data_IF_734150860256
#
_entry.id   IF_734150860256
#
_cell.length_a   1.000
_cell.length_b   1.000
_cell.length_c   1.000
_cell.angle_alpha   90.00
_cell.angle_beta   90.00
_cell.angle_gamma   90.00
#
_symmetry.space_group_name_H-M   'P 1'
#
loop_
_entity.id
_entity.type
_entity.pdbx_description
1 polymer ?
#
# COMPACT_ATOMS: atom_id res chain seq x y z
N UNK A 1 -89.15 10.73 -44.42
CA UNK A 1 -88.58 9.79 -43.24
C UNK A 1 -87.22 10.49 -42.75
N UNK A 2 -86.87 10.90 -41.40
CA UNK A 2 -85.78 11.14 -41.27
C UNK A 2 -85.05 10.56 -40.31
N UNK A 3 -83.61 10.06 -40.73
CA UNK A 3 -82.47 9.20 -40.26
C UNK A 3 -82.34 9.78 -38.58
N UNK A 4 -82.84 8.87 -37.41
CA UNK A 4 -82.53 9.26 -36.31
C UNK A 4 -80.73 8.86 -35.95
N UNK A 5 -79.64 9.64 -35.96
CA UNK A 5 -78.60 10.00 -35.21
C UNK A 5 -78.37 9.84 -33.84
N UNK A 6 -77.66 8.23 -33.70
CA UNK A 6 -77.08 7.21 -32.86
C UNK A 6 -76.21 8.66 -31.80
N UNK A 7 -76.81 9.55 -30.54
CA UNK A 7 -75.83 9.64 -29.94
C UNK A 7 -74.78 8.86 -29.28
N UNK A 8 -73.43 8.95 -29.13
CA UNK A 8 -72.60 7.52 -27.91
C UNK A 8 -72.16 8.44 -27.02
N UNK A 9 -73.02 8.02 -26.10
CA UNK A 9 -72.79 8.08 -24.73
C UNK A 9 -71.43 8.02 -24.05
N UNK A 10 -70.77 8.68 -24.08
CA UNK A 10 -69.42 8.86 -23.59
C UNK A 10 -69.62 7.55 -22.20
N UNK A 11 -68.43 6.53 -22.23
CA UNK A 11 -68.58 5.86 -20.89
C UNK A 11 -67.91 7.14 -19.72
N UNK A 12 -68.39 7.13 -18.79
CA UNK A 12 -67.87 8.11 -17.73
C UNK A 12 -66.05 7.70 -17.05
N UNK A 13 -65.10 7.91 -17.54
CA UNK A 13 -64.20 8.10 -16.81
C UNK A 13 -63.67 7.48 -15.11
N UNK A 14 -63.31 5.89 -14.97
CA UNK A 14 -63.54 5.42 -14.04
C UNK A 14 -62.61 6.52 -13.16
N UNK A 15 -62.97 7.07 -11.83
CA UNK A 15 -61.73 7.53 -11.37
C UNK A 15 -60.65 6.53 -10.80
N UNK A 16 -59.47 7.27 -10.94
CA UNK A 16 -58.84 6.77 -10.90
C UNK A 16 -57.88 6.34 -9.42
N UNK A 17 -57.77 4.98 -8.79
CA UNK A 17 -57.22 4.72 -7.93
C UNK A 17 -56.45 5.15 -7.09
N UNK A 18 -56.71 5.17 -6.21
CA UNK A 18 -55.91 6.57 -4.87
C UNK A 18 -54.75 5.79 -4.86
N UNK A 19 -53.11 6.57 -5.09
CA UNK A 19 -52.08 6.14 -5.51
C UNK A 19 -52.00 5.99 -3.63
N UNK A 20 -51.45 4.62 -3.59
CA UNK A 20 -50.93 4.15 -2.25
C UNK A 20 -50.40 5.19 -1.19
N UNK A 21 -50.55 5.69 -0.10
CA UNK A 21 -49.37 6.63 0.80
C UNK A 21 -48.38 5.95 0.74
N UNK A 22 -47.22 6.89 0.54
CA UNK A 22 -45.76 6.92 0.21
C UNK A 22 -45.20 6.52 1.56
N UNK A 23 -44.69 5.11 1.68
CA UNK A 23 -44.56 4.91 2.85
C UNK A 23 -43.09 4.94 3.36
N UNK A 24 -42.76 6.45 3.86
CA UNK A 24 -41.08 6.58 4.10
C UNK A 24 -40.38 5.75 4.88
N UNK A 25 -40.52 5.04 5.73
CA UNK A 25 -40.59 4.26 6.59
C UNK A 25 -40.27 2.86 6.00
N UNK A 26 -41.18 2.43 4.78
CA UNK A 26 -40.80 1.46 4.23
C UNK A 26 -39.45 1.39 3.43
N UNK A 27 -39.36 2.69 2.53
CA UNK A 27 -38.08 3.09 1.95
C UNK A 27 -36.89 3.50 2.15
N UNK A 28 -36.64 3.79 3.85
CA UNK A 28 -35.72 3.40 4.63
C UNK A 28 -35.60 2.66 5.30
N UNK A 29 -35.95 1.41 5.44
CA UNK A 29 -35.60 -0.13 5.55
C UNK A 29 -34.93 -0.04 4.07
N UNK A 30 -35.60 -0.36 3.33
CA UNK A 30 -35.04 -0.93 2.28
C UNK A 30 -34.31 -0.25 1.35
N UNK A 31 -33.80 1.14 1.92
CA UNK A 31 -32.07 1.79 1.33
C UNK A 31 -31.33 1.53 2.34
N UNK A 32 -31.63 1.28 3.99
CA UNK A 32 -31.18 0.66 4.63
C UNK A 32 -30.37 -0.54 4.37
N UNK A 33 -31.21 -1.63 4.11
CA UNK A 33 -30.87 -2.86 3.57
C UNK A 33 -29.78 -3.12 2.13
N UNK A 34 -30.46 -2.26 1.45
CA UNK A 34 -29.40 -2.12 0.09
C UNK A 34 -28.24 -1.45 0.60
N UNK A 35 -27.97 -0.67 1.54
CA UNK A 35 -26.85 0.25 2.03
C UNK A 35 -25.96 -1.18 2.73
N UNK A 36 -26.58 -1.95 3.76
CA UNK A 36 -25.71 -3.05 4.37
C UNK A 36 -25.09 -4.14 3.26
N UNK A 37 -26.20 -4.48 2.32
CA UNK A 37 -25.79 -5.43 1.51
C UNK A 37 -24.67 -4.69 0.29
N UNK A 38 -24.79 -3.48 -0.24
CA UNK A 38 -23.38 -2.96 -0.22
C UNK A 38 -22.23 -3.03 -0.19
N UNK A 39 -22.42 -2.77 1.30
CA UNK A 39 -20.77 -3.00 2.34
C UNK A 39 -20.67 -4.21 2.67
N UNK A 40 -20.96 -5.37 2.59
CA UNK A 40 -21.43 -6.74 2.63
C UNK A 40 -20.51 -7.11 1.50
N UNK A 41 -21.10 -6.57 -0.18
CA UNK A 41 -20.22 -7.34 -0.88
C UNK A 41 -19.14 -6.71 -1.01
N UNK A 42 -18.81 -5.03 -0.66
CA UNK A 42 -17.26 -4.78 -0.51
C UNK A 42 -16.26 -5.63 0.32
N UNK A 43 -16.73 -5.74 1.26
CA UNK A 43 -16.20 -6.56 2.30
C UNK A 43 -15.85 -8.09 2.04
N UNK A 44 -16.75 -8.67 1.40
CA UNK A 44 -16.37 -10.06 0.52
C UNK A 44 -15.38 -10.02 -0.67
N UNK A 45 -15.42 -8.94 -1.69
CA UNK A 45 -14.63 -8.34 -2.56
C UNK A 45 -13.28 -8.20 -2.06
N UNK A 46 -13.27 -7.58 -1.07
CA UNK A 46 -11.91 -7.42 -0.13
C UNK A 46 -11.42 -8.89 0.12
N UNK A 47 -11.88 -9.60 1.09
CA UNK A 47 -11.68 -10.85 1.71
C UNK A 47 -11.14 -11.78 0.91
N UNK A 48 -12.21 -11.97 -0.81
CA UNK A 48 -11.86 -12.64 -1.41
C UNK A 48 -10.54 -12.42 -2.36
N UNK A 49 -10.34 -11.12 -3.22
CA UNK A 49 -9.11 -10.41 -3.43
C UNK A 49 -7.73 -10.74 -2.47
N UNK A 50 -7.89 -10.32 -1.12
CA UNK A 50 -6.96 -10.22 0.14
C UNK A 50 -6.49 -11.96 -0.27
N UNK A 51 -7.72 -13.00 -0.07
CA UNK A 51 -6.89 -14.51 0.15
C UNK A 51 -6.46 -14.89 -1.19
N UNK A 52 -6.68 -14.32 -2.25
CA UNK A 52 -5.93 -14.51 -3.89
C UNK A 52 -4.83 -14.10 -3.64
N UNK A 53 -4.32 -12.93 -3.01
CA UNK A 53 -3.26 -12.40 -2.57
C UNK A 53 -2.22 -13.26 -1.67
N UNK A 54 -3.01 -13.78 -0.79
CA UNK A 54 -2.05 -14.39 0.05
C UNK A 54 -1.46 -15.98 -0.01
N UNK A 55 -2.18 -16.78 -1.30
CA UNK A 55 -1.47 -17.40 -1.90
C UNK A 55 -0.57 -17.48 -2.64
N UNK A 56 -0.08 -16.14 -3.20
CA UNK A 56 0.93 -16.08 -3.81
C UNK A 56 2.43 -16.06 -2.79
N UNK A 57 2.34 -15.67 -1.29
CA UNK A 57 3.71 -15.25 -0.50
C UNK A 57 4.11 -17.38 -0.74
N UNK A 58 5.60 -17.01 -0.27
CA UNK A 58 5.91 -18.35 -0.13
C UNK A 58 5.60 -19.17 1.26
N UNK A 59 5.60 -20.61 0.83
CA UNK A 59 5.59 -21.37 2.14
C UNK A 59 6.59 -21.53 3.35
N UNK A 60 7.91 -21.03 2.74
CA UNK A 60 9.05 -20.63 3.94
C UNK A 60 8.72 -19.00 4.78
N UNK A 61 8.07 -17.95 3.78
CA UNK A 61 7.88 -17.22 4.43
C UNK A 61 6.49 -17.27 5.18
N UNK A 62 5.99 -17.63 5.05
CA UNK A 62 4.98 -17.78 6.07
C UNK A 62 5.32 -18.42 7.00
N UNK A 63 5.91 -19.67 7.10
CA UNK A 63 6.17 -20.00 8.15
C UNK A 63 7.77 -19.64 9.09
N UNK A 64 8.29 -18.30 8.97
CA UNK A 64 9.50 -17.49 9.26
C UNK A 64 7.99 -16.57 10.34
N UNK A 65 6.60 -16.64 10.12
CA UNK A 65 5.53 -15.76 10.99
C UNK A 65 4.88 -15.85 12.19
N UNK A 66 4.77 -15.18 12.95
CA UNK A 66 4.57 -15.22 14.44
C UNK A 66 2.78 -14.64 14.25
N UNK A 67 2.30 -14.72 13.69
CA UNK A 67 0.86 -13.30 13.67
C UNK A 67 0.19 -14.44 14.09
N UNK A 68 -1.19 -14.01 14.59
CA UNK A 68 -2.45 -14.38 14.85
C UNK A 68 -3.51 -13.44 14.23
N UNK A 69 -4.58 -14.61 13.71
CA UNK A 69 -5.72 -13.78 13.37
C UNK A 69 -6.98 -12.74 13.63
N UNK A 70 -6.30 -12.17 14.94
CA UNK A 70 -7.28 -11.18 16.09
C UNK A 70 -5.89 -10.03 16.01
N UNK A 71 -5.43 -9.63 14.95
CA UNK A 71 -5.17 -8.35 14.40
C UNK A 71 -5.80 -7.03 15.23
N UNK A 72 -7.07 -7.02 15.07
CA UNK A 72 -7.71 -5.91 15.63
C UNK A 72 -7.58 -5.41 17.04
N UNK A 73 -7.39 -6.79 18.23
CA UNK A 73 -7.76 -6.56 19.32
C UNK A 73 -6.18 -7.09 19.66
N UNK A 74 -5.31 -7.41 19.30
CA UNK A 74 -3.74 -7.57 20.16
C UNK A 74 -2.71 -6.56 19.17
N UNK A 75 -2.29 -5.69 19.37
CA UNK A 75 -1.36 -5.01 18.27
C UNK A 75 -0.21 -6.05 17.58
N UNK A 76 0.24 -6.04 16.91
CA UNK A 76 0.66 -7.01 15.91
C UNK A 76 1.51 -6.30 14.77
N UNK A 77 2.72 -6.70 14.62
CA UNK A 77 4.44 -6.26 13.95
C UNK A 77 3.94 -6.38 12.68
N UNK A 78 4.17 -5.53 11.59
CA UNK A 78 3.67 -5.74 9.62
C UNK A 78 4.88 -5.35 9.55
N UNK A 79 5.90 -6.34 8.44
CA UNK A 79 7.10 -5.88 8.24
C UNK A 79 6.86 -5.76 6.68
N UNK A 80 6.55 -4.58 6.31
CA UNK A 80 6.38 -3.83 4.74
C UNK A 80 7.44 -3.74 3.64
N UNK A 81 7.76 -4.42 2.64
CA UNK A 81 8.19 -4.55 2.12
C UNK A 81 8.37 -3.81 0.74
N UNK A 82 8.92 -2.78 0.27
CA UNK A 82 8.77 -2.35 -0.89
C UNK A 82 10.18 -3.05 -2.33
N UNK A 83 9.76 -3.77 -3.12
CA UNK A 83 11.17 -4.25 -3.68
C UNK A 83 10.94 -3.34 -4.81
N UNK A 84 12.84 -3.73 -6.16
CA UNK A 84 12.67 -3.06 -6.73
C UNK A 84 11.86 -4.15 -8.40
N UNK A 85 11.49 -5.20 -7.71
CA UNK A 85 10.70 -5.86 -8.53
C UNK A 85 9.89 -5.72 -9.60
N UNK A 86 10.44 -5.53 -11.00
CA UNK A 86 9.72 -5.12 -12.07
C UNK A 86 8.41 -6.45 -12.14
N UNK A 87 6.78 -5.68 -12.64
CA UNK A 87 5.82 -6.45 -13.27
C UNK A 87 6.28 -7.31 -14.11
N UNK A 88 5.60 -8.43 -14.44
CA UNK A 88 5.80 -9.21 -15.47
C UNK A 88 5.56 -8.39 -16.65
N UNK A 89 6.14 -8.58 -17.98
CA UNK A 89 5.95 -7.86 -18.95
C UNK A 89 6.12 -6.17 -19.27
N UNK A 90 7.87 -5.88 -18.35
CA UNK A 90 8.18 -4.76 -18.52
C UNK A 90 9.30 -5.07 -19.88
N UNK A 91 9.14 -4.36 -20.69
CA UNK A 91 10.81 -4.36 -21.85
C UNK A 91 11.76 -5.06 -21.15
N UNK A 92 12.58 -4.76 -19.97
CA UNK A 92 14.13 -4.42 -20.08
C UNK A 92 14.72 -5.75 -19.26
N UNK A 93 13.79 -6.53 -18.80
CA UNK A 93 14.31 -7.91 -17.77
C UNK A 93 13.99 -9.34 -18.54
N UNK A 94 15.11 -9.79 -19.15
CA UNK A 94 14.75 -11.17 -19.62
C UNK A 94 14.39 -12.19 -18.33
N UNK A 95 14.91 -11.40 -17.17
CA UNK A 95 14.95 -12.49 -15.88
C UNK A 95 13.36 -12.52 -15.19
N UNK A 96 12.63 -11.66 -15.59
CA UNK A 96 11.48 -11.91 -15.03
C UNK A 96 10.66 -12.50 -15.95
N UNK A 97 10.52 -12.70 -18.03
CA UNK A 97 10.13 -13.27 -18.51
C UNK A 97 10.61 -14.85 -18.14
N UNK A 98 12.24 -15.16 -17.93
CA UNK A 98 12.51 -16.65 -17.52
C UNK A 98 11.78 -17.26 -15.95
N UNK A 99 11.37 -16.03 -15.06
CA UNK A 99 10.61 -16.82 -14.09
C UNK A 99 9.46 -17.58 -14.00
N UNK A 100 8.58 -16.46 -15.14
CA UNK A 100 7.33 -16.30 -15.02
C UNK A 100 7.53 -17.96 -16.25
N UNK A 101 8.01 -18.01 -17.14
CA UNK A 101 7.89 -19.39 -17.92
C UNK A 101 8.49 -20.66 -17.24
N UNK A 102 9.36 -20.52 -16.21
CA UNK A 102 9.63 -21.69 -15.63
C UNK A 102 8.20 -21.91 -14.38
N UNK A 103 7.80 -20.71 -13.94
CA UNK A 103 7.00 -21.39 -13.35
C UNK A 103 5.35 -21.36 -13.84
N UNK A 104 5.13 -21.45 -15.16
CA UNK A 104 4.22 -21.94 -16.26
C UNK A 104 4.70 -23.18 -16.51
N UNK A 105 5.73 -23.75 -16.72
CA UNK A 105 6.17 -25.09 -16.74
C UNK A 105 5.95 -25.85 -15.91
N UNK A 106 5.27 -25.47 -14.38
CA UNK A 106 5.48 -26.23 -13.39
C UNK A 106 7.06 -26.72 -13.01
N UNK A 107 7.88 -26.06 -13.38
CA UNK A 107 9.17 -26.24 -12.71
C UNK A 107 9.42 -25.05 -11.45
N UNK A 108 9.56 -25.54 -10.08
CA UNK A 108 9.84 -25.06 -8.80
C UNK A 108 10.77 -24.04 -8.96
N UNK A 109 10.66 -22.82 -9.14
CA UNK A 109 11.54 -21.66 -9.05
C UNK A 109 12.31 -21.67 -7.49
N UNK A 110 13.45 -21.76 -7.08
CA UNK A 110 13.83 -21.83 -5.77
C UNK A 110 13.48 -20.96 -5.05
N UNK A 111 12.31 -19.72 -5.80
CA UNK A 111 11.55 -19.17 -5.12
C UNK A 111 9.93 -17.98 -6.01
N UNK A 112 9.00 -18.09 -5.38
CA UNK A 112 8.06 -17.26 -6.51
C UNK A 112 9.00 -16.02 -7.15
N UNK A 113 8.26 -15.72 -8.34
CA UNK A 113 8.94 -14.78 -9.30
C UNK A 113 8.66 -13.25 -8.36
N UNK A 114 8.33 -13.44 -7.28
CA UNK A 114 8.54 -11.92 -6.42
C UNK A 114 9.81 -11.85 -5.48
N UNK A 115 10.54 -13.30 -5.55
CA UNK A 115 10.97 -13.32 -4.31
C UNK A 115 12.46 -13.93 -5.13
N UNK A 116 13.59 -13.17 -5.37
CA UNK A 116 15.00 -13.48 -5.32
C UNK A 116 16.21 -12.86 -6.15
N UNK A 117 15.47 -11.95 -6.67
CA UNK A 117 16.89 -11.19 -7.67
C UNK A 117 17.02 -10.08 -7.12
N UNK A 118 15.91 -9.55 -6.29
CA UNK A 118 15.34 -8.42 -6.35
C UNK A 118 15.72 -7.66 -5.14
N UNK A 119 16.31 -6.46 -4.41
CA UNK A 119 16.78 -5.86 -3.30
C UNK A 119 15.31 -5.16 -2.81
N UNK A 120 14.98 -5.49 -1.36
CA UNK A 120 14.15 -4.43 -0.66
C UNK A 120 14.18 -3.35 -0.45
N UNK A 121 13.73 -2.38 -1.25
CA UNK A 121 14.52 -0.90 -1.26
C UNK A 121 13.44 -0.37 0.06
N UNK A 122 12.35 -0.52 0.06
CA UNK A 122 11.77 -0.06 1.06
C UNK A 122 11.56 -1.22 2.57
N UNK A 123 11.86 -1.00 3.92
CA UNK A 123 11.81 -1.28 4.67
C UNK A 123 11.52 -0.99 6.07
N UNK A 124 10.11 -1.08 6.11
CA UNK A 124 9.52 -0.28 7.16
C UNK A 124 8.36 -1.10 7.99
N UNK A 125 8.38 -1.12 9.61
CA UNK A 125 7.50 -1.70 10.53
C UNK A 125 6.24 -0.74 10.76
N UNK A 126 5.29 -1.59 10.70
CA UNK A 126 3.81 -0.93 11.29
C UNK A 126 3.35 -1.80 12.72
N UNK A 127 3.00 -1.43 13.43
CA UNK A 127 2.99 -1.86 14.01
C UNK A 127 1.47 -1.07 14.35
N UNK A 128 -0.06 -2.27 14.41
CA UNK A 128 -1.11 -1.95 14.45
C UNK A 128 -2.09 -3.07 14.97
N UNK A 129 -3.09 -2.31 15.73
CA UNK A 129 -4.28 -3.59 16.26
C UNK A 129 -4.13 -2.88 18.30
N UNK A 130 -5.39 -3.22 17.97
CA UNK A 130 -5.33 -2.58 19.51
C UNK A 130 -5.56 -1.27 20.14
N UNK A 131 -6.13 -0.25 19.24
CA UNK A 131 -6.01 1.05 19.21
C UNK A 131 -4.49 1.79 18.98
N UNK A 132 -3.41 0.91 17.98
CA UNK A 132 -2.35 1.52 17.97
C UNK A 132 -2.27 1.42 16.61
N UNK A 133 -1.64 2.56 16.11
CA UNK A 133 -1.16 2.18 15.03
C UNK A 133 0.48 3.23 14.29
N UNK A 134 1.15 2.32 14.69
CA UNK A 134 2.78 3.19 14.76
C UNK A 134 3.76 2.86 13.50
N UNK A 135 5.00 3.61 13.06
CA UNK A 135 5.35 3.44 12.17
C UNK A 135 6.94 3.48 12.09
N UNK A 136 7.86 2.69 11.70
CA UNK A 136 9.37 2.59 11.97
C UNK A 136 9.57 2.16 10.57
N UNK A 137 10.73 3.00 10.14
CA UNK A 137 11.34 2.95 8.46
C UNK A 137 12.73 2.53 9.08
N UNK A 138 13.13 1.51 8.53
CA UNK A 138 14.74 1.01 8.79
C UNK A 138 15.32 1.21 7.12
N UNK A 139 16.41 1.83 7.69
CA UNK A 139 17.41 2.03 6.22
C UNK A 139 18.19 1.22 5.42
N UNK A 140 17.49 0.51 4.25
CA UNK A 140 17.94 -0.11 3.51
C UNK A 140 19.59 -0.88 3.43
N UNK A 141 20.55 0.42 3.66
CA UNK A 141 21.65 0.22 3.95
C UNK A 141 22.24 0.10 5.18
N UNK A 142 21.26 0.18 6.17
CA UNK A 142 21.94 -0.45 7.46
C UNK A 142 22.64 -2.08 7.63
N UNK A 143 23.92 -1.66 8.30
CA UNK A 143 24.76 -3.28 8.36
C UNK A 143 24.49 -4.10 9.34
N UNK A 144 23.91 -5.58 8.96
CA UNK A 144 23.28 -6.57 9.69
C UNK A 144 23.84 -7.81 9.41
N UNK A 145 24.18 -8.64 10.46
CA UNK A 145 24.31 -10.02 9.97
C UNK A 145 22.80 -10.64 9.45
N UNK A 146 23.26 -11.00 8.52
CA UNK A 146 22.43 -11.98 7.56
C UNK A 146 22.37 -13.25 7.75
N UNK A 147 21.63 -14.28 8.74
CA UNK A 147 22.01 -16.07 8.96
C UNK A 147 21.93 -16.55 7.42
N UNK A 148 23.25 -17.10 7.77
CA UNK A 148 23.89 -18.25 7.08
C UNK A 148 24.90 -17.14 5.83
N UNK A 149 24.71 -16.00 5.94
CA UNK A 149 25.50 -15.16 4.79
C UNK A 149 26.33 -14.03 5.86
N UNK A 150 27.39 -13.80 4.76
CA UNK A 150 28.75 -12.51 5.19
C UNK A 150 27.76 -11.49 5.85
N UNK A 151 27.86 -10.68 6.69
CA UNK A 151 27.22 -9.50 7.52
C UNK A 151 27.35 -8.66 6.16
N UNK A 152 26.17 -8.05 5.53
CA UNK A 152 26.27 -6.93 4.73
C UNK A 152 25.13 -6.05 4.82
N UNK A 153 24.55 -5.23 3.83
CA UNK A 153 23.23 -4.38 4.13
C UNK A 153 22.08 -5.06 4.21
N UNK A 154 21.35 -4.57 5.10
CA UNK A 154 19.96 -5.33 5.92
C UNK A 154 19.08 -6.32 4.25
N UNK A 155 18.96 -5.00 3.19
CA UNK A 155 18.38 -5.05 2.32
C UNK A 155 18.80 -6.05 0.95
N UNK A 156 19.98 -6.79 1.27
CA UNK A 156 20.42 -7.98 0.55
C UNK A 156 19.83 -9.12 1.11
N UNK A 157 19.68 -9.33 2.42
CA UNK A 157 18.59 -10.41 2.75
C UNK A 157 17.81 -10.97 2.00
N UNK A 158 16.94 -10.05 1.47
CA UNK A 158 15.58 -10.32 0.41
C UNK A 158 16.86 -10.91 -0.90
N UNK A 159 17.39 -10.19 -1.48
CA UNK A 159 18.32 -11.22 -2.70
C UNK A 159 18.50 -12.16 -2.37
N UNK A 160 19.17 -12.64 -1.12
CA UNK A 160 19.48 -13.96 -0.44
C UNK A 160 18.58 -14.83 -0.51
N UNK A 161 17.76 -14.72 0.22
CA UNK A 161 16.81 -15.58 0.48
C UNK A 161 15.17 -15.32 0.14
N UNK A 162 14.84 -14.27 -0.14
CA UNK A 162 13.71 -13.77 0.23
C UNK A 162 13.40 -13.12 1.05
N UNK A 163 11.40 -13.24 0.97
CA UNK A 163 11.09 -12.76 2.47
C UNK A 163 11.18 -13.33 3.55
N UNK A 164 11.47 -14.63 3.58
CA UNK A 164 11.57 -15.54 4.61
C UNK A 164 12.59 -15.05 5.43
N UNK A 165 14.28 -14.85 4.61
CA UNK A 165 15.11 -14.54 5.22
C UNK A 165 15.27 -12.94 5.69
N UNK A 166 14.55 -12.45 5.16
CA UNK A 166 14.65 -11.08 5.41
C UNK A 166 13.58 -10.46 6.28
N UNK A 167 12.71 -11.23 6.82
CA UNK A 167 11.81 -11.22 8.23
C UNK A 167 13.08 -11.80 9.35
N UNK A 168 13.78 -12.79 9.22
CA UNK A 168 14.81 -13.24 10.09
C UNK A 168 15.71 -11.98 10.62
N UNK A 169 16.37 -11.47 9.87
CA UNK A 169 17.55 -10.83 9.65
C UNK A 169 17.19 -9.60 10.02
N UNK A 170 15.49 -9.27 10.20
CA UNK A 170 15.41 -7.80 10.73
C UNK A 170 14.93 -8.08 11.72
N UNK A 171 14.13 -9.60 12.38
CA UNK A 171 14.04 -10.05 13.54
C UNK A 171 15.14 -9.95 14.91
N UNK A 172 16.03 -10.74 13.99
CA UNK A 172 17.51 -10.46 14.77
C UNK A 172 18.16 -9.21 15.05
N UNK A 173 18.20 -8.39 14.40
CA UNK A 173 18.36 -7.05 14.08
C UNK A 173 17.84 -6.52 14.98
N UNK A 174 16.77 -6.23 15.15
CA UNK A 174 15.63 -5.85 16.04
C UNK A 174 15.51 -6.17 17.22
N UNK A 175 15.87 -7.29 17.74
CA UNK A 175 15.65 -8.13 18.61
C UNK A 175 13.76 -8.26 19.07
N UNK A 176 12.65 -8.35 17.73
CA UNK A 176 11.58 -8.62 17.69
C UNK A 176 10.71 -9.22 17.28
N UNK A 177 9.91 -9.68 17.44
CA UNK A 177 8.87 -10.82 16.15
C UNK A 177 8.33 -10.01 15.33
N UNK A 178 8.13 -10.81 14.04
CA UNK A 178 7.40 -9.79 12.96
C UNK A 178 6.07 -10.88 12.95
N UNK A 179 5.12 -10.47 12.91
CA UNK A 179 3.70 -10.87 13.36
C UNK A 179 2.99 -11.37 11.52
N UNK A 180 3.56 -10.41 10.72
CA UNK A 180 3.04 -10.44 9.71
C UNK A 180 3.91 -10.09 8.19
N UNK A 181 3.46 -9.92 6.97
CA UNK A 181 4.71 -9.46 5.83
C UNK A 181 3.41 -8.66 4.93
N UNK A 182 3.52 -7.93 4.24
CA UNK A 182 3.23 -7.16 3.08
C UNK A 182 4.37 -6.84 2.28
N UNK A 183 4.64 -7.62 0.81
CA UNK A 183 5.22 -7.03 -0.38
C UNK A 183 4.51 -6.35 -1.25
N UNK A 184 4.76 -4.91 -1.14
CA UNK A 184 4.27 -3.76 -2.19
C UNK A 184 4.36 -4.43 -3.63
N UNK A 185 3.06 -4.96 -4.08
CA UNK A 185 3.16 -5.01 -5.87
C UNK A 185 2.87 -3.72 -6.21
N UNK A 186 3.80 -2.79 -7.49
CA UNK A 186 3.36 -1.55 -7.96
C UNK A 186 2.15 -1.24 -8.62
N UNK A 187 1.92 -2.38 -9.45
CA UNK A 187 0.81 -2.05 -10.48
C UNK A 187 -0.36 -2.06 -9.11
N UNK A 188 -0.44 -2.93 -8.41
CA UNK A 188 -2.03 -3.06 -7.21
C UNK A 188 -1.46 -1.64 -6.18
N UNK A 189 -0.31 -1.18 -6.38
CA UNK A 189 -0.25 -0.21 -5.45
C UNK A 189 -0.83 1.33 -6.67
N UNK A 190 -0.61 1.51 -7.81
CA UNK A 190 -0.83 2.28 -8.74
C UNK A 190 -2.69 2.40 -8.54
N UNK A 191 -3.05 1.17 -8.50
CA UNK A 191 -5.13 0.83 -8.71
C UNK A 191 -5.23 1.25 -7.41
N UNK A 192 -4.68 0.72 -6.25
CA UNK A 192 -5.70 1.76 -5.15
C UNK A 192 -5.39 2.50 -5.13
N UNK A 193 -4.13 3.64 -5.47
CA UNK A 193 -4.50 5.31 -5.11
C UNK A 193 -5.59 5.57 -5.71
N UNK A 194 -4.98 5.17 -7.25
CA UNK A 194 -6.59 5.35 -8.36
C UNK A 194 -7.84 5.12 -7.94
N UNK A 195 -7.94 3.78 -7.27
CA UNK A 195 -9.43 3.99 -6.56
C UNK A 195 -9.65 4.81 -6.07
N UNK A 196 -9.11 5.15 -4.49
CA UNK A 196 -9.55 6.41 -3.39
C UNK A 196 -9.44 7.53 -4.11
N UNK A 197 -8.99 7.84 -5.24
CA UNK A 197 -8.70 9.06 -6.04
C UNK A 197 -7.67 9.98 -5.72
N UNK A 198 -6.59 9.73 -5.45
CA UNK A 198 -5.75 9.78 -5.41
C UNK A 198 -4.93 10.33 -3.84
N UNK A 199 -4.00 10.50 -3.87
CA UNK A 199 -3.53 11.13 -2.44
C UNK A 199 -2.60 12.15 -1.96
N UNK A 200 -3.23 12.87 -1.23
CA UNK A 200 -2.94 13.73 -0.67
C UNK A 200 -1.27 13.91 0.17
N UNK A 201 0.19 14.42 -0.22
CA UNK A 201 1.20 14.30 0.14
C UNK A 201 1.37 15.89 0.86
N UNK A 202 2.41 16.26 1.72
CA UNK A 202 3.12 17.74 1.94
C UNK A 202 4.22 17.92 1.54
N UNK A 203 4.87 18.38 0.24
CA UNK A 203 6.26 18.36 -0.33
C UNK A 203 7.36 19.67 0.35
N UNK A 204 8.27 19.01 0.66
CA UNK A 204 8.65 19.93 1.38
C UNK A 204 9.02 20.92 0.65
N UNK A 205 9.82 20.91 -0.54
CA UNK A 205 10.42 21.38 -1.57
C UNK A 205 10.07 21.54 -2.94
N UNK A 206 9.91 22.59 -4.07
CA UNK A 206 9.51 22.42 -5.15
C UNK A 206 10.29 20.92 -5.47
N UNK A 207 10.04 20.04 -6.04
CA UNK A 207 10.98 19.28 -7.01
C UNK A 207 10.69 18.44 -8.22
N UNK A 208 11.29 18.23 -9.07
CA UNK A 208 11.51 17.94 -10.44
C UNK A 208 12.32 16.47 -10.02
N UNK A 209 11.72 15.09 -10.88
CA UNK A 209 12.42 14.08 -11.04
C UNK A 209 12.06 13.37 -12.63
N UNK A 210 13.16 13.59 -13.21
CA UNK A 210 12.77 12.48 -14.30
C UNK A 210 13.18 11.31 -14.09
N UNK A 211 12.74 10.15 -14.61
CA UNK A 211 12.30 8.68 -14.37
C UNK A 211 12.70 8.03 -16.13
N UNK A 212 13.69 7.73 -16.26
CA UNK A 212 13.87 6.65 -17.51
C UNK A 212 13.17 5.79 -17.63
N UNK A 213 11.68 5.42 -18.84
CA UNK A 213 10.90 4.50 -18.95
C UNK A 213 10.12 4.42 -17.88
N UNK A 214 9.66 5.05 -17.25
CA UNK A 214 8.13 5.49 -16.73
C UNK A 214 8.25 4.38 -15.16
N UNK A 215 6.99 5.05 -14.51
CA UNK A 215 6.98 4.08 -13.24
C UNK A 215 6.66 2.08 -13.44
N UNK A 216 6.25 2.16 -14.12
CA UNK A 216 6.22 0.82 -15.05
C UNK A 216 7.40 -0.19 -15.88
N UNK A 217 8.19 0.77 -15.88
CA UNK A 217 9.24 0.36 -16.41
C UNK A 217 9.47 0.54 -18.34
N UNK A 218 8.13 0.62 -18.84
CA UNK A 218 7.74 1.36 -20.17
C UNK A 218 8.71 1.92 -20.75
N UNK A 219 9.02 1.96 -22.28
CA UNK A 219 9.82 3.22 -23.27
C UNK A 219 9.65 4.49 -23.21
N UNK A 220 9.60 5.08 -22.03
CA UNK A 220 8.85 6.48 -22.08
C UNK A 220 9.09 7.19 -20.90
N UNK A 221 9.85 8.64 -20.77
CA UNK A 221 10.45 8.80 -19.45
C UNK A 221 9.48 10.12 -19.20
N UNK A 222 9.00 9.63 -17.46
CA UNK A 222 8.20 10.95 -17.03
C UNK A 222 8.80 11.95 -16.23
N UNK A 223 8.37 12.94 -16.26
CA UNK A 223 9.10 14.03 -15.50
C UNK A 223 8.20 13.91 -14.51
N UNK A 224 7.92 13.88 -13.29
CA UNK A 224 7.20 13.72 -11.91
C UNK A 224 7.38 15.61 -11.82
N UNK A 225 6.81 16.93 -11.42
CA UNK A 225 6.66 17.40 -11.00
C UNK A 225 5.69 18.20 -10.06
N UNK A 226 6.71 18.48 -8.69
CA UNK A 226 5.64 18.62 -7.99
C UNK A 226 5.97 20.12 -7.36
N UNK A 227 4.63 21.03 -6.54
CA UNK A 227 4.83 21.91 -5.80
C UNK A 227 5.67 22.10 -4.84
N UNK A 228 5.95 22.65 -3.80
CA UNK A 228 5.98 23.19 -2.10
C UNK A 228 4.30 23.05 -1.80
N UNK A 229 4.07 22.13 -1.12
CA UNK A 229 3.23 21.93 0.20
C UNK A 229 2.42 21.08 -0.45
N UNK A 230 1.09 21.16 0.27
CA UNK A 230 0.11 20.09 -0.79
C UNK A 230 0.17 19.91 -1.93
N UNK A 231 0.24 18.62 -2.52
CA UNK A 231 0.13 17.95 -3.41
C UNK A 231 -0.95 17.07 -3.79
N UNK A 232 -1.98 16.61 -4.55
CA UNK A 232 -2.28 15.26 -4.78
C UNK A 232 -1.76 14.47 -5.87
N UNK A 233 -1.66 13.12 -5.47
CA UNK A 233 -0.44 12.48 -6.50
C UNK A 233 -1.80 11.48 -6.82
N UNK A 234 -1.76 11.00 -8.22
CA UNK A 234 -2.16 10.20 -8.80
C UNK A 234 -1.37 9.00 -8.19
N UNK A 235 -1.98 7.76 -8.80
CA UNK A 235 -1.55 6.15 -8.85
C UNK A 235 -0.12 6.04 -8.89
N UNK A 236 0.74 6.56 -10.46
CA UNK A 236 1.94 6.70 -11.07
C UNK A 236 2.79 7.95 -10.12
N UNK A 237 2.15 8.92 -9.81
CA UNK A 237 2.95 10.17 -9.46
C UNK A 237 3.66 9.71 -8.15
N UNK A 238 2.23 9.04 -7.55
CA UNK A 238 2.79 8.57 -5.73
C UNK A 238 3.80 7.12 -5.76
N UNK A 239 3.88 6.66 -6.57
CA UNK A 239 4.79 5.69 -7.18
C UNK A 239 6.16 6.13 -6.97
N UNK A 240 6.03 7.20 -7.99
CA UNK A 240 7.53 7.70 -8.34
C UNK A 240 7.88 8.73 -7.05
N UNK A 241 7.11 9.02 -6.88
CA UNK A 241 7.16 9.84 -5.63
C UNK A 241 7.68 8.98 -4.24
N UNK A 242 7.45 8.27 -4.10
CA UNK A 242 8.03 6.94 -3.12
C UNK A 242 9.51 6.29 -3.49
N UNK A 243 9.51 6.21 -4.60
CA UNK A 243 10.81 5.99 -5.20
C UNK A 243 12.06 7.05 -5.35
N UNK A 244 11.81 7.96 -5.23
CA UNK A 244 12.65 9.03 -6.16
C UNK A 244 14.10 9.14 -5.43
N UNK A 245 15.03 9.19 -5.62
CA UNK A 245 16.57 8.38 -4.97
C UNK A 245 17.48 10.13 -5.30
N UNK A 246 17.23 11.07 -6.40
CA UNK A 246 17.93 11.98 -6.90
C UNK A 246 16.99 12.89 -7.69
N UNK A 247 16.29 13.64 -6.81
CA UNK A 247 15.51 14.47 -7.23
C UNK A 247 15.84 15.97 -7.89
N UNK A 248 15.82 17.08 -8.48
CA UNK A 248 16.30 18.11 -8.45
C UNK A 248 15.22 19.33 -8.36
N UNK A 249 15.69 20.49 -7.96
CA UNK A 249 14.82 21.47 -8.19
C UNK A 249 14.34 21.77 -9.71
N UNK A 250 13.31 22.24 -10.04
CA UNK A 250 12.57 22.10 -11.47
C UNK A 250 13.61 23.52 -11.59
N UNK A 251 14.33 23.21 -12.86
CA UNK A 251 14.77 24.34 -13.33
C UNK A 251 13.77 25.63 -14.00
N UNK A 252 13.81 26.81 -13.69
CA UNK A 252 13.43 27.85 -14.53
C UNK A 252 13.50 27.60 -15.90
N UNK A 253 13.10 28.37 -17.36
CA UNK A 253 13.49 28.51 -17.98
C UNK A 253 14.85 29.14 -17.98
N UNK A 254 15.62 28.61 -19.17
CA UNK A 254 17.25 29.16 -19.43
C UNK A 254 17.83 28.90 -18.12
N UNK A 255 17.86 27.95 -17.07
CA UNK A 255 18.67 27.34 -16.06
C UNK A 255 18.85 25.94 -15.70
N UNK A 256 20.01 25.81 -15.18
CA UNK A 256 20.16 24.36 -14.97
C UNK A 256 19.34 23.60 -14.01
N UNK A 257 19.33 22.76 -13.70
CA UNK A 257 18.51 22.26 -12.81
C UNK A 257 19.68 21.85 -11.41
N UNK A 258 19.19 22.57 -10.22
CA UNK A 258 20.44 21.67 -8.80
C UNK A 258 19.61 20.33 -8.71
N UNK A 259 20.59 19.22 -7.97
CA UNK A 259 20.53 18.68 -7.51
C UNK A 259 19.84 18.99 -6.06
N UNK A 260 18.90 18.40 -5.52
CA UNK A 260 18.75 18.60 -3.99
C UNK A 260 19.45 17.75 -3.47
N UNK A 261 20.00 17.73 -2.29
CA UNK A 261 20.61 16.74 -1.42
C UNK A 261 19.19 15.94 -0.73
N UNK A 262 18.73 14.82 -1.50
CA UNK A 262 17.71 14.30 -1.22
C UNK A 262 18.36 13.29 -1.15
N UNK A 263 18.26 12.54 1.06
CA UNK A 263 18.36 11.34 1.14
C UNK A 263 18.01 10.08 1.46
N UNK A 264 18.19 9.24 1.95
CA UNK A 264 17.17 8.19 1.80
C UNK A 264 16.38 8.29 2.77
N UNK A 265 17.28 9.03 3.81
CA UNK A 265 15.61 9.44 4.71
C UNK A 265 14.25 10.52 4.47
N UNK A 266 14.95 11.11 3.39
CA UNK A 266 13.94 12.09 2.71
C UNK A 266 12.78 10.86 1.94
N UNK A 267 13.40 9.65 1.01
CA UNK A 267 12.96 8.64 0.54
C UNK A 267 11.72 8.60 1.35
N UNK A 268 12.59 8.19 2.70
CA UNK A 268 11.46 7.37 3.73
C UNK A 268 10.10 8.05 4.37
N UNK A 269 11.07 8.76 4.44
CA UNK A 269 9.39 10.17 4.88
C UNK A 269 8.46 10.35 4.01
N UNK A 270 9.00 10.67 1.87
CA UNK A 270 7.97 10.47 1.20
C UNK A 270 7.13 9.21 1.26
N UNK A 271 7.78 8.16 1.20
CA UNK A 271 7.38 6.68 1.95
C UNK A 271 5.81 6.78 2.66
N UNK A 272 6.36 7.08 3.78
CA UNK A 272 5.20 7.16 4.86
C UNK A 272 4.46 8.30 4.41
N UNK A 273 4.69 9.27 3.88
CA UNK A 273 3.62 10.64 3.61
C UNK A 273 2.44 10.05 2.56
N UNK A 274 3.01 8.95 1.66
CA UNK A 274 2.14 8.43 0.85
C UNK A 274 0.78 7.45 1.66
N UNK A 275 1.54 6.65 2.82
CA UNK A 275 0.69 5.93 3.41
C UNK A 275 0.01 6.36 4.39
N UNK A 276 0.28 7.51 4.98
CA UNK A 276 -0.69 8.76 5.45
C UNK A 276 -1.67 8.87 4.83
N UNK A 277 -1.08 9.44 3.54
CA UNK A 277 -2.43 9.97 2.69
C UNK A 277 -3.39 8.87 1.92
N UNK A 278 -2.86 7.53 2.10
CA UNK A 278 -3.99 6.58 1.79
C UNK A 278 -4.79 6.70 2.65
N UNK A 279 -4.57 6.08 4.11
CA UNK A 279 -5.35 6.40 5.42
C UNK A 279 -5.94 7.17 5.46
N UNK A 280 -5.67 8.86 5.02
CA UNK A 280 -6.33 9.88 4.79
C UNK A 280 -7.62 9.89 4.46
N UNK A 281 -7.17 9.26 3.08
CA UNK A 281 -8.65 9.21 1.84
C UNK A 281 -9.69 8.49 2.07
N UNK A 282 -9.06 7.24 2.55
CA UNK A 282 -9.83 6.15 3.47
C UNK A 282 -10.94 6.63 4.67
N UNK A 283 -10.21 7.18 5.15
CA UNK A 283 -11.09 7.51 6.48
C UNK A 283 -11.74 8.91 6.73
N UNK A 284 -11.19 9.97 5.43
CA UNK A 284 -11.84 11.23 5.42
C UNK A 284 -13.49 11.34 5.45
N UNK A 285 -14.13 11.79 6.51
CA UNK A 285 -15.81 11.72 6.81
C UNK A 285 -16.85 12.47 5.33
N UNK A 286 -15.59 13.71 4.97
CA UNK A 286 -16.08 14.22 3.41
C UNK A 286 -16.00 13.59 2.30
N UNK A 287 -14.75 12.06 1.98
CA UNK A 287 -14.48 10.99 1.03
C UNK A 287 -15.93 9.69 1.43
N UNK A 288 -16.50 9.58 2.62
CA UNK A 288 -17.66 9.15 2.75
C UNK A 288 -18.06 8.25 1.78
N UNK A 289 -18.87 9.38 1.25
CA UNK A 289 -20.03 9.26 -0.23
C UNK A 289 -19.15 8.62 -1.49
N UNK A 290 -18.30 8.90 -1.88
CA UNK A 290 -17.33 8.42 -2.58
C UNK A 290 -16.48 7.05 -2.25
N UNK A 291 -16.37 6.75 -0.57
CA UNK A 291 -15.68 5.36 -0.67
C UNK A 291 -16.83 4.49 -0.57
N UNK A 292 -17.94 4.92 -0.25
CA UNK A 292 -19.12 4.15 0.14
C UNK A 292 -19.75 3.79 -1.58
N UNK A 293 -19.74 4.14 -2.30
CA UNK A 293 -20.29 4.13 -3.86
C UNK A 293 -19.05 3.68 -4.63
N UNK A 294 -17.39 3.87 -4.43
CA UNK A 294 -16.64 2.91 -4.92
C UNK A 294 -16.20 2.03 -4.03
N UNK A 295 -16.91 1.22 -2.76
CA UNK A 295 -16.53 0.02 -1.96
C UNK A 295 -16.69 -1.20 -2.76
N UNK A 296 -17.09 -1.60 -3.37
CA UNK A 296 -16.21 -3.01 -4.27
C UNK A 296 -15.35 -3.21 -5.23
N UNK A 297 -15.31 -1.73 -5.78
CA UNK A 297 -13.98 -1.48 -6.36
C UNK A 297 -12.48 -1.69 -5.68
N UNK A 298 -12.70 -0.61 -4.53
CA UNK A 298 -11.91 -0.19 -3.42
C UNK A 298 -11.21 -1.50 -2.71
N UNK A 299 -12.85 -2.02 -2.46
CA UNK A 299 -12.47 -3.46 -1.83
C UNK A 299 -11.92 -4.78 -2.86
N UNK A 300 -11.94 -4.74 -4.19
CA UNK A 300 -11.73 -5.33 -5.06
C UNK A 300 -9.97 -5.31 -4.85
N UNK A 301 -9.72 -3.81 -5.75
CA UNK A 301 -8.04 -3.11 -5.95
C UNK A 301 -6.72 -3.32 -4.34
N UNK A 302 -7.55 -2.79 -3.61
CA UNK A 302 -7.35 -2.47 -2.01
C UNK A 302 -5.92 -3.87 -2.20
N UNK A 303 -6.43 -5.05 -1.74
CA UNK A 303 -5.48 -5.95 -1.64
C UNK A 303 -4.26 -6.34 -2.64
N UNK A 304 -4.76 -6.22 -4.02
CA UNK A 304 -3.55 -6.44 -4.69
C UNK A 304 -2.41 -5.63 -4.77
N UNK A 305 -2.55 -4.88 -3.54
CA UNK A 305 -1.40 -3.76 -3.77
C UNK A 305 -0.07 -3.97 -2.96
N UNK A 306 -0.44 -5.72 -2.22
CA UNK A 306 0.13 -6.21 -1.47
C UNK A 306 0.45 -7.94 -1.70
N UNK A 307 1.61 -8.27 -1.75
CA UNK A 307 1.70 -9.88 -1.55
C UNK A 307 2.07 -10.05 0.15
N UNK A 308 0.81 -10.71 0.29
CA UNK A 308 0.49 -11.12 2.12
C UNK A 308 0.63 -12.11 2.87
N UNK A 309 0.55 -12.50 3.62
CA UNK A 309 0.10 -13.68 4.50
C UNK A 309 -1.30 -13.46 5.00
N UNK A 310 -1.38 -12.43 5.13
CA UNK A 310 -2.79 -11.73 5.63
C UNK A 310 -4.05 -11.94 4.79
N UNK A 311 -4.87 -12.57 5.03
CA UNK A 311 -5.90 -13.54 4.04
C UNK A 311 -7.45 -12.68 4.41
N UNK A 312 -8.44 -13.70 3.75
CA UNK A 312 -9.57 -13.04 4.17
C UNK A 312 -10.56 -12.30 5.48
N UNK A 313 -9.61 -12.83 6.59
CA UNK A 313 -10.03 -12.29 7.97
C UNK A 313 -8.84 -11.53 8.40
N UNK A 314 -7.82 -11.77 8.30
CA UNK A 314 -6.64 -10.36 9.01
C UNK A 314 -6.50 -9.22 8.09
N UNK A 315 -6.87 -9.53 6.43
CA UNK A 315 -6.64 -8.28 5.95
C UNK A 315 -8.13 -6.72 6.02
N UNK A 316 -9.10 -7.05 6.37
CA UNK A 316 -9.61 -6.19 6.91
C UNK A 316 -9.49 -5.80 8.58
N UNK A 317 -8.84 -6.50 8.81
CA UNK A 317 -8.84 -5.91 10.68
C UNK A 317 -7.51 -5.34 10.65
N UNK A 318 -6.61 -4.93 9.70
CA UNK A 318 -5.68 -4.05 9.50
C UNK A 318 -6.39 -2.65 9.02
N UNK A 319 -7.18 -2.97 8.21
CA UNK A 319 -7.35 -1.16 7.96
C UNK A 319 -8.13 -0.99 8.74
N UNK A 320 -8.97 -1.63 9.67
CA UNK A 320 -9.96 -0.98 10.52
C UNK A 320 -8.88 -0.69 11.63
N UNK A 321 -8.10 -1.19 12.22
CA UNK A 321 -6.59 -1.05 12.91
C UNK A 321 -5.91 0.07 13.00
N UNK A 322 -5.82 -0.07 11.78
CA UNK A 322 -4.98 1.61 10.38
C UNK A 322 -6.03 2.93 10.60
N UNK A 323 -7.85 2.92 10.63
CA UNK A 323 -8.39 3.71 10.64
C UNK A 323 -9.09 4.38 11.91
N UNK A 324 -8.68 3.05 12.87
CA UNK A 324 -9.02 3.63 14.23
C UNK A 324 -8.03 3.91 15.50
N UNK A 325 -6.94 3.37 14.94
CA UNK A 325 -5.27 3.41 15.58
C UNK A 325 -5.04 5.33 15.81
N UNK A 326 -4.98 5.59 16.60
CA UNK A 326 -4.21 7.15 16.70
C UNK A 326 -2.91 7.10 16.07
N UNK A 327 -3.13 8.20 14.68
CA UNK A 327 -1.83 8.55 14.45
C UNK A 327 -0.54 9.07 15.18
N UNK A 328 0.81 8.09 15.52
CA UNK A 328 1.87 8.41 15.98
C UNK A 328 2.87 9.09 15.35
N UNK A 329 3.47 9.84 15.78
CA UNK A 329 4.47 10.20 14.44
C UNK A 329 5.33 9.17 13.90
N UNK A 330 5.44 8.85 12.74
CA UNK A 330 6.59 8.16 12.21
C UNK A 330 7.77 8.15 12.54
N UNK A 331 8.76 7.00 13.35
CA UNK A 331 10.06 7.15 13.70
C UNK A 331 10.88 6.44 12.09
N UNK A 332 11.94 7.11 12.36
CA UNK A 332 13.27 6.74 11.02
C UNK A 332 14.30 6.50 11.82
N UNK A 333 14.32 5.00 11.54
CA UNK A 333 16.33 4.48 12.54
C UNK A 333 17.70 5.54 11.97
N UNK A 334 18.48 6.18 12.87
CA UNK A 334 19.40 7.25 11.85
C UNK A 334 18.84 8.40 11.86
N UNK A 335 17.34 8.71 12.09
CA UNK A 335 16.82 10.09 11.58
C UNK A 335 17.59 11.29 12.42
N UNK A 336 17.79 10.86 13.46
CA UNK A 336 18.39 11.97 14.77
C UNK A 336 20.19 12.50 15.06
N UNK A 337 20.41 13.70 14.45
CA UNK A 337 21.89 13.72 14.61
C UNK A 337 22.47 13.25 16.15
N UNK A 338 21.58 12.91 16.95
CA UNK A 338 22.32 12.03 18.16
C UNK A 338 21.79 10.73 18.08
N UNK A 339 21.79 10.31 16.95
CA UNK A 339 21.65 8.84 16.71
C UNK A 339 22.68 7.96 17.05
N UNK A 340 24.22 8.40 17.23
CA UNK A 340 25.13 7.48 17.13
C UNK A 340 25.41 6.35 15.84
N UNK A 341 24.72 7.02 14.74
CA UNK A 341 25.10 6.19 13.82
C UNK A 341 25.85 6.92 13.11
N UNK A 342 26.84 5.38 12.64
CA UNK A 342 27.90 5.81 11.48
C UNK A 342 28.06 5.21 10.50
N UNK A 343 28.86 5.69 9.46
CA UNK A 343 29.38 5.10 8.33
C UNK A 343 29.98 3.57 8.83
N UNK A 344 29.64 2.68 8.04
CA UNK A 344 30.05 1.58 8.14
C UNK A 344 30.88 0.81 6.69
N UNK A 345 31.31 -0.84 6.89
CA UNK A 345 31.57 -0.83 5.01
C UNK A 345 30.89 -1.25 4.16
N UNK A 346 31.65 -1.04 2.95
CA UNK A 346 30.85 -0.77 2.11
C UNK A 346 29.57 0.40 1.95
N UNK A 347 29.70 1.49 2.33
CA UNK A 347 28.97 2.67 2.74
C UNK A 347 27.79 2.29 3.10
N UNK A 348 27.72 0.79 4.75
CA UNK A 348 26.25 0.88 5.18
C UNK A 348 26.39 1.95 6.14
N UNK A 349 25.27 1.42 6.93
CA UNK A 349 25.05 2.17 8.08
C UNK A 349 24.89 1.55 9.47
N UNK A 350 26.10 1.82 9.70
CA UNK A 350 26.28 1.22 11.50
C UNK A 350 25.19 1.88 12.31
N UNK A 351 24.15 0.81 13.21
CA UNK A 351 23.23 1.04 13.67
C UNK A 351 23.99 0.79 15.16
N UNK A 352 23.93 1.85 16.19
CA UNK A 352 24.03 1.31 17.50
C UNK A 352 23.18 0.74 18.42
N UNK A 353 23.40 -0.48 19.31
CA UNK A 353 22.11 -0.91 19.90
C UNK A 353 21.40 -0.28 20.53
N UNK A 354 21.82 0.85 21.06
CA UNK A 354 21.08 2.43 21.80
C UNK A 354 19.69 2.48 21.34
N UNK A 355 20.28 3.05 19.84
CA UNK A 355 19.46 3.51 18.52
C UNK A 355 18.00 2.31 18.30
N UNK A 356 19.26 1.06 18.24
CA UNK A 356 17.84 0.17 17.88
C UNK A 356 16.91 -0.18 19.15
N UNK A 357 17.35 -0.56 20.16
CA UNK A 357 16.07 -0.71 21.08
C UNK A 357 14.98 0.52 21.13
N UNK A 358 15.76 2.02 21.31
CA UNK A 358 15.19 3.36 21.37
C UNK A 358 13.92 3.14 20.59
N UNK A 359 14.19 2.94 19.07
CA UNK A 359 13.42 2.92 17.81
C UNK A 359 12.34 1.98 18.29
N UNK A 360 13.11 0.38 18.69
CA UNK A 360 11.78 -0.84 19.43
C UNK A 360 11.21 -0.41 20.33
N UNK A 361 11.60 0.46 21.36
CA UNK A 361 10.72 0.47 21.97
C UNK A 361 9.57 2.00 21.97
N UNK A 362 9.81 2.83 20.88
CA UNK A 362 8.99 3.53 20.59
C UNK A 362 7.68 2.91 19.52
N UNK A 363 8.29 1.94 19.12
CA UNK A 363 7.48 1.03 18.08
C UNK A 363 6.63 0.33 18.96
N UNK A 364 6.81 -0.08 20.21
CA UNK A 364 6.46 -1.40 20.91
C UNK A 364 5.07 -0.77 21.91
N UNK A 365 5.68 0.76 22.03
CA UNK A 365 4.66 1.96 23.12
C UNK A 365 5.41 1.84 24.81
#
# INVERSE_FOLDING_TARGET
MPSRKRRSEKEPRRPGSPRAPFNVRRVLKWVGIAALAWILISLVAFGISAQLQSFKLSGEARDALHGNPFLLFKPQTILVLGTDARPPGSSDDDTSEECFEQQSKGEKPHSPCYEGEFRADTLMLVRAGGGTFRKLSIPRDAYAEIPGNAPTKINAAFAYGGAALQIKTIEQFLGIEIDHVAIVDFTGFEDLIDAVGGVKVNVPHKLCADIAGGAGGGQGGYTLRLGKGENTLDGEQALIYSRIREPSECPGPGKSAYTLGYSDLDREKAQQAVISGIKDRLTDPLRLPYNFVKGPIIGWDAPKAFVSDMGFFTMPQLILAAAIGGESAADVLCAGANSGCTTGPGTSIVVPESERRRAVKKLLG
#
